data_IF_127521244056
#
_entry.id   IF_127521244056
#
_cell.length_a   1.000
_cell.length_b   1.000
_cell.length_c   1.000
_cell.angle_alpha   90.00
_cell.angle_beta   90.00
_cell.angle_gamma   90.00
#
_symmetry.space_group_name_H-M   'P 1'
#
loop_
_entity.id
_entity.type
_entity.pdbx_description
1 polymer ?
#
# COMPACT_ATOMS: atom_id res chain seq x y z
N UNK A 1 -20.03 -12.04 -32.70
CA UNK A 1 -19.08 -11.33 -32.21
C UNK A 1 -19.03 -11.80 -30.87
N UNK A 2 -18.07 -12.75 -30.61
CA UNK A 2 -17.66 -12.89 -28.87
C UNK A 2 -17.42 -11.77 -28.07
N UNK A 3 -18.44 -11.26 -27.46
CA UNK A 3 -17.76 -10.32 -26.35
C UNK A 3 -17.03 -11.32 -25.03
N UNK A 4 -15.50 -10.77 -25.12
CA UNK A 4 -14.64 -11.78 -24.47
C UNK A 4 -14.47 -10.22 -22.79
N UNK A 5 -14.40 -10.72 -22.20
CA UNK A 5 -14.32 -9.71 -20.64
C UNK A 5 -12.79 -9.83 -20.92
N UNK A 6 -12.30 -8.05 -20.99
CA UNK A 6 -10.69 -7.69 -20.65
C UNK A 6 -10.21 -7.82 -18.99
N UNK A 7 -9.40 -8.08 -18.70
CA UNK A 7 -8.44 -8.23 -17.71
C UNK A 7 -7.75 -7.29 -17.53
N UNK A 8 -7.91 -6.41 -16.70
CA UNK A 8 -7.45 -5.19 -16.29
C UNK A 8 -5.98 -5.29 -15.78
N UNK A 9 -4.57 -5.21 -16.13
CA UNK A 9 -3.66 -5.30 -15.05
C UNK A 9 -3.30 -4.10 -13.97
N UNK A 10 -2.81 -4.25 -13.01
CA UNK A 10 -2.32 -3.42 -12.13
C UNK A 10 -1.82 -2.44 -12.14
N UNK A 11 -1.37 -1.73 -12.66
CA UNK A 11 -0.27 -0.85 -12.88
C UNK A 11 0.72 -0.76 -14.00
N UNK A 12 0.12 -1.71 -15.02
CA UNK A 12 -0.01 -1.74 -16.25
C UNK A 12 -1.00 -0.85 -17.22
N UNK A 13 -2.02 -1.43 -16.89
CA UNK A 13 -3.61 -0.68 -17.87
C UNK A 13 -3.75 0.66 -16.64
N UNK A 14 -3.68 0.72 -15.77
CA UNK A 14 -3.82 1.87 -14.68
C UNK A 14 -3.33 2.06 -13.91
N UNK A 15 -2.34 3.04 -13.02
CA UNK A 15 -2.17 3.73 -11.97
C UNK A 15 -2.66 3.54 -11.06
N UNK A 16 -1.70 2.91 -9.43
CA UNK A 16 -2.15 2.63 -8.70
C UNK A 16 -1.59 3.62 -7.68
N UNK A 17 -2.54 4.37 -6.79
CA UNK A 17 -2.32 5.28 -5.86
C UNK A 17 -2.10 4.97 -4.67
N UNK A 18 -0.97 5.44 -3.77
CA UNK A 18 -0.83 5.08 -1.98
C UNK A 18 -1.98 5.80 -1.30
N UNK A 19 -2.95 5.59 -1.59
CA UNK A 19 -4.60 6.38 -0.69
C UNK A 19 -4.06 6.00 0.80
N UNK A 20 -3.68 5.49 1.20
CA UNK A 20 -3.39 5.15 2.82
C UNK A 20 -2.34 5.88 3.40
N UNK A 21 -1.14 5.55 2.71
CA UNK A 21 -0.43 6.70 3.57
C UNK A 21 -0.61 8.12 3.67
N UNK A 22 -1.04 8.32 2.41
CA UNK A 22 -0.89 9.70 2.30
C UNK A 22 -2.21 10.33 2.83
N UNK A 23 -3.00 9.78 2.94
CA UNK A 23 -4.35 10.02 4.13
C UNK A 23 -4.01 10.30 5.20
N UNK A 24 -2.97 8.97 5.35
CA UNK A 24 -3.28 9.25 7.09
C UNK A 24 -1.82 10.40 7.33
N UNK A 25 -1.16 11.35 6.42
CA UNK A 25 -0.15 12.15 6.84
C UNK A 25 -1.41 13.36 7.23
N UNK A 26 -2.66 13.25 6.78
CA UNK A 26 -3.57 14.68 7.00
C UNK A 26 -4.68 14.57 7.74
N UNK A 27 -5.09 13.26 8.14
CA UNK A 27 -6.26 12.63 9.04
C UNK A 27 -5.92 12.12 10.05
N UNK A 28 -6.77 12.03 11.32
CA UNK A 28 -6.16 11.29 12.47
C UNK A 28 -7.30 10.06 12.65
N UNK A 29 -6.19 8.79 12.68
CA UNK A 29 -6.58 7.85 12.82
C UNK A 29 -7.85 7.50 13.27
N UNK A 30 -9.23 6.53 13.22
CA UNK A 30 -10.37 6.36 13.26
C UNK A 30 -10.36 6.33 14.74
N UNK A 31 -9.55 5.70 15.89
CA UNK A 31 -9.71 6.12 17.55
C UNK A 31 -9.13 7.57 18.12
N UNK A 32 -8.42 8.18 17.00
CA UNK A 32 -8.57 9.54 17.56
C UNK A 32 -10.01 10.71 17.37
N UNK A 33 -10.78 10.11 16.81
CA UNK A 33 -11.84 10.85 16.38
C UNK A 33 -12.65 10.69 17.61
N UNK A 34 -13.53 12.31 17.56
CA UNK A 34 -13.99 12.84 18.86
C UNK A 34 -15.08 12.04 18.72
N UNK A 35 -15.76 10.82 18.22
CA UNK A 35 -16.90 10.07 17.93
C UNK A 35 -16.37 8.50 17.57
N UNK A 36 -17.24 7.49 18.15
CA UNK A 36 -16.97 5.71 17.74
C UNK A 36 -17.71 5.92 16.67
N UNK A 37 -16.97 5.09 15.54
CA UNK A 37 -18.21 4.51 14.64
C UNK A 37 -18.81 3.66 15.27
N UNK A 38 -18.87 2.26 15.86
CA UNK A 38 -20.08 1.55 15.98
C UNK A 38 -21.10 2.09 17.09
N UNK A 39 -21.05 2.44 17.92
CA UNK A 39 -22.11 3.25 18.58
C UNK A 39 -22.65 4.75 17.75
N UNK A 40 -22.25 4.90 16.66
CA UNK A 40 -22.86 5.79 16.01
C UNK A 40 -24.04 5.15 14.32
N UNK A 41 -25.01 5.62 14.66
CA UNK A 41 -26.24 5.27 13.48
C UNK A 41 -25.93 5.69 12.34
N UNK A 42 -25.68 7.13 12.84
CA UNK A 42 -25.82 8.32 11.35
C UNK A 42 -24.30 8.85 11.22
N UNK A 43 -23.45 8.77 10.20
CA UNK A 43 -22.23 9.92 10.18
C UNK A 43 -22.72 11.39 9.17
N UNK A 44 -22.58 12.53 9.24
CA UNK A 44 -22.81 13.78 9.10
C UNK A 44 -22.19 14.55 8.56
N UNK A 45 -21.70 14.17 7.48
CA UNK A 45 -20.19 15.51 6.84
C UNK A 45 -21.16 16.72 6.36
N UNK A 46 -20.47 17.40 6.93
CA UNK A 46 -20.84 19.19 7.19
C UNK A 46 -19.63 20.07 6.33
N UNK A 47 -19.65 20.82 5.42
CA UNK A 47 -18.72 21.73 5.18
C UNK A 47 -19.14 23.50 6.05
N UNK A 48 -17.74 23.67 6.74
CA UNK A 48 -18.01 25.15 7.18
C UNK A 48 -17.56 26.24 6.24
N UNK A 49 -17.81 27.39 6.60
CA UNK A 49 -17.84 28.83 5.32
C UNK A 49 -16.23 29.09 4.82
N UNK A 50 -15.40 28.32 5.28
CA UNK A 50 -13.86 28.03 4.96
C UNK A 50 -13.42 26.87 4.53
N UNK A 51 -14.50 25.96 3.75
CA UNK A 51 -14.41 25.33 2.76
C UNK A 51 -13.73 24.13 3.72
N UNK A 52 -13.39 23.45 5.42
CA UNK A 52 -13.48 22.88 5.83
C UNK A 52 -14.41 21.50 5.89
N UNK A 53 -13.84 20.36 6.02
CA UNK A 53 -15.17 19.27 6.47
C UNK A 53 -14.78 18.87 7.63
N UNK A 54 -16.27 18.91 8.04
CA UNK A 54 -16.41 18.58 9.66
C UNK A 54 -17.37 17.30 9.58
N UNK A 55 -17.12 16.39 10.22
CA UNK A 55 -17.49 15.72 10.44
C UNK A 55 -18.03 15.23 11.92
N UNK A 56 -19.80 14.71 12.34
CA UNK A 56 -20.14 14.31 13.34
C UNK A 56 -20.61 12.64 13.60
N UNK A 57 -20.79 11.91 14.00
CA UNK A 57 -21.28 10.37 14.50
C UNK A 57 -22.33 10.87 15.22
N UNK A 58 -24.04 10.33 15.43
CA UNK A 58 -25.00 10.26 15.89
C UNK A 58 -25.43 8.74 16.43
N UNK A 59 -25.83 9.17 17.45
CA UNK A 59 -25.98 7.70 18.20
C UNK A 59 -27.07 7.10 17.91
N UNK A 60 -28.11 8.41 16.82
CA UNK A 60 -29.69 8.11 17.36
C UNK A 60 -29.93 8.43 16.00
N UNK A 61 -30.89 8.05 14.74
CA UNK A 61 -31.34 8.59 13.87
C UNK A 61 -31.95 9.45 13.78
N UNK A 62 -32.85 10.24 14.57
CA UNK A 62 -33.81 11.21 14.57
C UNK A 62 -33.13 12.57 15.50
N UNK A 63 -31.90 12.17 15.89
CA UNK A 63 -31.48 13.39 16.57
C UNK A 63 -29.75 13.59 16.10
N UNK A 64 -29.30 15.62 16.70
CA UNK A 64 -28.79 16.11 16.29
C UNK A 64 -28.03 16.60 17.47
N UNK A 65 -27.38 15.66 18.03
CA UNK A 65 -26.65 15.85 19.95
C UNK A 65 -25.65 16.29 19.64
N UNK A 66 -25.01 15.36 19.05
CA UNK A 66 -22.95 15.65 18.74
C UNK A 66 -22.82 17.15 17.58
N UNK A 67 -21.51 17.46 18.22
CA UNK A 67 -20.90 18.60 17.02
C UNK A 67 -20.33 18.19 16.25
N UNK A 68 -20.11 18.87 15.03
CA UNK A 68 -19.54 18.67 14.10
C UNK A 68 -17.74 19.13 14.10
N UNK A 69 -16.61 18.62 14.05
CA UNK A 69 -15.13 18.25 14.35
C UNK A 69 -14.60 18.14 13.11
N UNK A 70 -13.51 18.87 12.87
CA UNK A 70 -12.69 18.23 11.80
C UNK A 70 -12.05 17.02 12.43
N UNK A 71 -11.62 15.67 11.58
CA UNK A 71 -10.90 14.91 11.20
C UNK A 71 -9.65 15.08 11.21
N UNK A 72 -9.19 16.17 10.43
CA UNK A 72 -7.98 16.26 9.76
C UNK A 72 -6.81 16.50 10.83
N UNK A 73 -5.68 16.17 11.03
CA UNK A 73 -4.46 16.60 12.05
C UNK A 73 -4.58 18.51 12.08
N UNK A 74 -3.98 19.17 12.96
CA UNK A 74 -3.78 20.49 13.24
C UNK A 74 -3.33 21.31 12.18
N UNK A 75 -3.72 21.80 11.40
CA UNK A 75 -3.06 23.42 10.41
C UNK A 75 -2.68 22.21 9.22
N UNK A 76 -3.66 20.72 9.02
CA UNK A 76 -3.74 20.30 7.92
C UNK A 76 -5.30 20.04 7.44
N UNK A 77 -4.89 20.10 5.46
CA UNK A 77 -6.44 20.39 5.02
C UNK A 77 -6.44 19.00 3.97
N UNK A 78 -8.10 18.61 3.32
CA UNK A 78 -8.30 17.67 2.86
C UNK A 78 -7.35 17.91 1.42
N UNK A 79 -7.54 19.02 0.85
CA UNK A 79 -7.03 19.63 -0.39
C UNK A 79 -5.53 19.09 -0.29
N UNK A 80 -4.87 19.12 0.58
CA UNK A 80 -3.15 18.62 0.75
C UNK A 80 -3.27 17.31 0.76
N UNK A 81 -4.30 16.43 0.29
CA UNK A 81 -3.86 15.06 0.53
C UNK A 81 -3.30 14.91 -1.63
N UNK A 82 -2.03 14.55 -1.49
CA UNK A 82 -1.12 14.20 -2.62
C UNK A 82 -0.75 13.37 -2.97
N UNK A 83 -1.73 12.13 -3.87
CA UNK A 83 -1.77 10.68 -4.24
C UNK A 83 -0.04 10.72 -4.50
N UNK A 84 0.47 9.36 -4.32
CA UNK A 84 1.54 9.42 -4.99
C UNK A 84 1.09 8.16 -5.74
N UNK A 85 1.92 7.41 -6.71
CA UNK A 85 1.80 6.56 -7.87
C UNK A 85 2.29 5.33 -6.78
N UNK A 86 2.38 4.16 -6.95
CA UNK A 86 2.80 2.87 -6.37
C UNK A 86 3.72 2.27 -7.74
N UNK A 87 4.76 2.12 -7.52
CA UNK A 87 5.32 0.86 -8.37
C UNK A 87 4.80 -0.04 -8.51
N UNK A 88 4.27 -0.92 -9.43
CA UNK A 88 4.19 -2.16 -9.57
C UNK A 88 5.57 -3.37 -9.06
N UNK A 89 5.40 -3.96 -8.68
CA UNK A 89 6.52 -4.84 -7.83
C UNK A 89 7.06 -3.96 -6.76
N UNK A 90 7.43 -4.99 -5.82
CA UNK A 90 8.53 -4.54 -4.44
C UNK A 90 9.65 -5.05 -4.66
N UNK A 91 10.50 -3.72 -4.91
CA UNK A 91 11.59 -4.37 -4.68
C UNK A 91 12.04 -5.05 -3.20
N UNK A 92 12.57 -6.26 -3.25
CA UNK A 92 12.89 -6.94 -2.52
C UNK A 92 14.13 -6.78 -1.55
N UNK A 93 13.63 -6.77 -0.08
CA UNK A 93 14.96 -6.47 0.95
C UNK A 93 16.25 -7.41 0.63
N UNK A 94 17.56 -7.00 0.76
CA UNK A 94 18.46 -7.54 0.35
C UNK A 94 18.35 -8.88 1.28
N UNK A 95 18.26 -8.71 2.94
CA UNK A 95 17.91 -10.00 3.33
C UNK A 95 17.11 -11.25 2.98
N UNK A 96 15.77 -10.60 2.11
CA UNK A 96 14.89 -11.43 1.58
C UNK A 96 15.63 -12.50 0.62
N UNK A 97 16.52 -11.37 -0.39
CA UNK A 97 16.87 -11.95 -1.59
C UNK A 97 17.75 -13.41 -1.21
N UNK A 98 18.90 -12.68 -0.33
CA UNK A 98 19.54 -13.45 0.52
C UNK A 98 19.36 -15.30 0.89
N UNK A 99 17.49 -14.88 1.55
CA UNK A 99 17.08 -15.70 2.11
C UNK A 99 16.49 -16.80 1.03
N UNK A 100 16.25 -16.37 -0.27
CA UNK A 100 15.38 -17.28 -1.33
C UNK A 100 16.72 -17.62 -2.29
N UNK A 101 17.70 -17.01 -2.10
CA UNK A 101 18.85 -17.71 -2.90
C UNK A 101 19.49 -18.95 -2.09
N UNK A 102 19.50 -18.57 -0.85
CA UNK A 102 19.62 -19.78 0.48
C UNK A 102 18.71 -21.46 0.18
N UNK A 103 17.75 -21.15 -0.05
CA UNK A 103 16.23 -21.76 -0.32
C UNK A 103 16.42 -22.58 -1.72
N UNK A 104 16.66 -21.26 -2.33
CA UNK A 104 17.04 -21.92 -4.07
C UNK A 104 18.09 -23.18 -4.45
N UNK A 105 19.31 -22.90 -3.29
CA UNK A 105 20.47 -23.67 -3.55
C UNK A 105 20.38 -24.79 -2.60
N UNK A 106 19.31 -24.97 -1.36
CA UNK A 106 19.63 -26.12 -0.99
C UNK A 106 18.38 -27.03 -1.52
N UNK A 107 17.52 -26.39 -2.84
CA UNK A 107 16.73 -27.26 -3.21
C UNK A 107 17.27 -27.95 -4.58
N UNK A 108 17.83 -26.87 -5.18
CA UNK A 108 18.37 -26.95 -6.85
C UNK A 108 19.72 -27.02 -6.81
N UNK A 109 20.13 -27.13 -5.97
CA UNK A 109 21.85 -27.02 -5.97
C UNK A 109 22.57 -26.33 -6.25
N UNK A 110 23.93 -25.66 -6.56
CA UNK A 110 24.43 -24.31 -6.86
C UNK A 110 24.35 -23.63 -8.47
N UNK A 111 23.77 -24.76 -8.83
CA UNK A 111 23.59 -24.13 -10.56
C UNK A 111 21.97 -24.10 -10.47
N UNK A 112 21.67 -23.63 -9.63
CA UNK A 112 20.19 -23.33 -9.83
C UNK A 112 19.44 -22.22 -10.79
N UNK A 113 20.70 -21.00 -10.85
CA UNK A 113 20.98 -19.98 -11.89
C UNK A 113 20.93 -20.35 -12.87
N UNK A 114 21.31 -21.46 -13.81
CA UNK A 114 21.26 -21.85 -14.87
C UNK A 114 19.99 -22.89 -15.50
N UNK A 115 18.85 -23.28 -14.35
CA UNK A 115 17.77 -24.07 -14.71
C UNK A 115 16.73 -23.03 -15.38
N UNK A 116 16.24 -23.25 -16.16
CA UNK A 116 14.73 -22.28 -16.95
C UNK A 116 14.33 -22.32 -16.42
N UNK A 117 13.15 -23.70 -15.79
CA UNK A 117 12.44 -24.02 -14.87
C UNK A 117 12.21 -22.56 -13.81
N UNK A 118 13.28 -22.08 -13.39
CA UNK A 118 13.48 -21.00 -12.31
C UNK A 118 13.53 -19.50 -12.83
N UNK A 119 12.90 -19.27 -13.83
CA UNK A 119 12.77 -17.82 -15.09
C UNK A 119 12.25 -16.82 -14.13
N UNK A 120 11.12 -17.11 -13.12
CA UNK A 120 10.25 -16.46 -12.81
C UNK A 120 11.13 -15.74 -11.65
N UNK A 121 12.09 -17.01 -10.26
CA UNK A 121 13.31 -15.82 -9.39
C UNK A 121 14.26 -15.32 -10.04
N UNK A 122 15.05 -15.52 -11.58
CA UNK A 122 15.66 -14.25 -12.08
C UNK A 122 15.28 -13.39 -12.62
N UNK A 123 13.94 -13.29 -12.87
CA UNK A 123 13.58 -12.00 -13.37
C UNK A 123 12.93 -10.79 -12.03
N UNK A 124 13.03 -11.53 -11.05
CA UNK A 124 12.68 -10.98 -9.54
C UNK A 124 13.98 -10.95 -9.04
N UNK A 125 15.02 -11.07 -8.98
CA UNK A 125 16.52 -10.65 -8.75
C UNK A 125 17.07 -9.65 -9.94
N UNK A 126 16.98 -9.60 -11.02
CA UNK A 126 17.37 -8.58 -12.10
C UNK A 126 16.80 -7.21 -12.02
N UNK A 127 15.92 -7.03 -11.82
CA UNK A 127 14.88 -5.97 -11.36
C UNK A 127 15.73 -5.44 -10.20
N UNK A 128 16.21 -5.84 -9.58
CA UNK A 128 16.74 -5.51 -8.37
C UNK A 128 18.18 -4.71 -8.31
N UNK A 129 18.99 -4.90 -9.46
CA UNK A 129 20.54 -4.57 -9.77
C UNK A 129 20.69 -5.00 -8.74
N UNK A 130 20.46 -6.10 -8.12
CA UNK A 130 21.72 -7.30 -7.50
C UNK A 130 22.97 -7.86 -8.24
N UNK A 131 24.33 -7.15 -8.09
CA UNK A 131 25.26 -6.76 -8.78
C UNK A 131 25.79 -8.43 -8.93
N UNK A 132 26.05 -9.00 -10.08
CA UNK A 132 26.68 -10.61 -9.92
C UNK A 132 27.11 -10.99 -8.99
N UNK A 133 28.65 -9.64 -8.93
CA UNK A 133 29.66 -10.28 -8.01
C UNK A 133 29.25 -10.64 -6.13
N UNK A 134 27.65 -10.36 -5.68
CA UNK A 134 27.21 -10.25 -4.58
C UNK A 134 27.05 -11.08 -5.00
N UNK A 135 26.07 -12.13 -5.15
CA UNK A 135 25.63 -13.04 -5.86
C UNK A 135 26.92 -14.53 -5.69
N UNK A 136 27.72 -14.05 -6.03
CA UNK A 136 29.07 -15.01 -6.19
C UNK A 136 30.12 -15.19 -4.51
N UNK A 137 30.01 -13.92 -4.09
CA UNK A 137 29.89 -13.88 -2.31
C UNK A 137 29.05 -14.78 -1.44
N UNK A 138 27.93 -14.97 -1.72
CA UNK A 138 27.13 -15.43 -1.29
C UNK A 138 27.56 -17.10 -1.46
N UNK A 139 27.84 -17.73 -2.43
CA UNK A 139 28.12 -18.94 -3.33
C UNK A 139 29.80 -19.20 -2.25
N UNK A 140 30.39 -18.00 -1.88
CA UNK A 140 31.79 -18.88 -1.21
C UNK A 140 31.58 -19.57 -0.03
N UNK A 141 30.72 -19.05 0.56
CA UNK A 141 30.42 -18.72 2.00
C UNK A 141 29.95 -20.00 2.87
N UNK A 142 30.06 -21.12 1.80
CA UNK A 142 29.39 -22.59 2.60
C UNK A 142 29.84 -23.64 1.44
#
# INVERSE_FOLDING_TARGET
MKDYAKVLKMGEDYSVFDWKSQVHKVLKTPGYWHFRFQPSKRLILSKNKNGCVLVRGEPFYKSDICEPKSICKKGKKITQIQLLTVCVGRSLKPDKIKSISALLAQHYWVDWVTDGRLHFFKNAFELENVSQAELEILKKRW
#
